data_IF_429365874022
#
_entry.id   IF_429365874022
#
_cell.length_a   1.000
_cell.length_b   1.000
_cell.length_c   1.000
_cell.angle_alpha   90.00
_cell.angle_beta   90.00
_cell.angle_gamma   90.00
#
_symmetry.space_group_name_H-M   'P 1'
#
loop_
_entity.id
_entity.type
_entity.pdbx_description
1 polymer ?
#
# COMPACT_ATOMS: atom_id res chain seq x y z
N UNK A 1 -5.77 35.09 -13.98
CA UNK A 1 -5.29 34.32 -13.53
C UNK A 1 -4.88 33.05 -13.70
N UNK A 2 -3.35 32.85 -13.71
CA UNK A 2 -2.69 31.70 -14.63
C UNK A 2 -3.45 30.25 -13.77
N UNK A 3 -3.70 29.66 -14.99
CA UNK A 3 -4.23 28.19 -14.65
C UNK A 3 -3.55 27.09 -15.55
N UNK A 4 -3.11 25.91 -14.98
CA UNK A 4 -2.42 24.99 -16.21
C UNK A 4 -4.06 24.77 -16.57
N UNK A 5 -3.84 24.13 -18.07
CA UNK A 5 -4.82 23.39 -18.68
C UNK A 5 -4.90 22.00 -18.33
N UNK A 6 -3.88 21.58 -17.83
CA UNK A 6 -3.25 19.88 -17.49
C UNK A 6 -2.23 20.14 -16.55
N UNK A 7 -2.59 19.34 -15.81
CA UNK A 7 -1.07 18.68 -14.45
C UNK A 7 -0.37 18.15 -15.46
N UNK A 8 1.39 18.40 -15.21
CA UNK A 8 2.49 17.83 -15.25
C UNK A 8 2.40 16.09 -15.77
N UNK A 9 2.46 15.41 -16.76
CA UNK A 9 2.57 14.14 -16.98
C UNK A 9 4.12 13.21 -16.66
N UNK A 10 4.52 13.10 -15.31
CA UNK A 10 5.54 12.47 -15.08
C UNK A 10 6.41 11.27 -15.83
N UNK A 11 5.44 10.66 -16.40
CA UNK A 11 5.57 9.33 -17.48
C UNK A 11 5.97 9.93 -18.91
N UNK A 12 5.08 10.53 -19.11
CA UNK A 12 5.10 11.17 -20.58
C UNK A 12 5.59 12.65 -20.33
N UNK A 13 6.86 13.36 -20.10
CA UNK A 13 6.84 14.52 -19.74
C UNK A 13 6.80 15.16 -21.14
N UNK A 14 6.38 16.46 -21.11
CA UNK A 14 6.47 17.50 -22.17
C UNK A 14 7.81 18.09 -22.58
N UNK A 15 8.28 18.51 -23.70
CA UNK A 15 9.34 19.32 -24.69
C UNK A 15 10.12 19.51 -23.81
N UNK A 16 11.23 18.70 -23.66
CA UNK A 16 12.19 19.62 -22.32
C UNK A 16 12.80 18.22 -21.06
N UNK A 17 12.09 17.07 -20.89
CA UNK A 17 12.22 16.07 -20.02
C UNK A 17 12.09 16.51 -18.64
N UNK A 18 12.19 17.65 -18.57
CA UNK A 18 12.63 17.89 -17.16
C UNK A 18 11.53 18.73 -16.21
N UNK A 19 10.41 18.38 -16.30
CA UNK A 19 8.81 19.20 -15.93
C UNK A 19 9.70 20.76 -15.05
N UNK A 20 9.93 21.00 -16.28
CA UNK A 20 10.31 22.62 -16.27
C UNK A 20 9.60 23.16 -17.17
N UNK A 21 8.57 24.33 -17.02
CA UNK A 21 7.85 24.90 -18.21
C UNK A 21 8.36 26.13 -18.26
N UNK A 22 8.93 26.63 -19.51
CA UNK A 22 8.97 27.67 -19.97
C UNK A 22 8.27 28.30 -20.53
N UNK A 23 7.58 29.69 -19.74
CA UNK A 23 6.55 30.75 -19.90
C UNK A 23 7.40 31.70 -19.94
N UNK A 24 7.35 31.89 -21.63
CA UNK A 24 7.75 33.17 -22.60
C UNK A 24 6.85 34.35 -22.38
N UNK A 25 7.76 35.41 -21.66
CA UNK A 25 6.72 36.66 -21.88
C UNK A 25 6.97 37.76 -22.64
N UNK A 26 6.21 38.67 -23.85
CA UNK A 26 7.04 39.04 -24.55
C UNK A 26 5.84 40.54 -23.99
N UNK A 27 7.45 41.33 -24.17
CA UNK A 27 6.63 43.01 -23.82
C UNK A 27 6.61 43.64 -24.94
N UNK A 28 5.96 44.48 -25.74
CA UNK A 28 6.16 45.49 -26.47
C UNK A 28 5.44 46.87 -26.37
N UNK A 29 6.26 47.75 -26.75
CA UNK A 29 5.80 48.99 -26.48
C UNK A 29 4.42 49.67 -27.46
N UNK A 30 3.92 48.87 -28.17
CA UNK A 30 2.98 49.23 -29.05
C UNK A 30 3.56 49.50 -30.70
N UNK A 31 5.36 49.55 -30.71
CA UNK A 31 5.72 49.15 -31.73
C UNK A 31 5.94 47.63 -32.34
N UNK A 32 6.41 47.88 -33.32
CA UNK A 32 6.74 46.14 -33.89
C UNK A 32 8.28 45.39 -32.88
N UNK A 33 9.21 45.91 -32.19
CA UNK A 33 9.38 45.45 -31.54
C UNK A 33 8.89 45.02 -30.11
N UNK A 34 9.69 43.71 -29.89
CA UNK A 34 9.02 43.42 -28.85
C UNK A 34 10.69 42.69 -27.97
N UNK A 35 10.33 42.58 -26.61
CA UNK A 35 11.49 41.78 -25.98
C UNK A 35 10.96 40.58 -25.27
N UNK A 36 11.54 39.67 -25.32
CA UNK A 36 11.08 38.50 -24.51
C UNK A 36 11.82 38.12 -23.40
N UNK A 37 11.38 37.23 -22.83
CA UNK A 37 12.25 36.63 -21.68
C UNK A 37 11.11 35.29 -20.84
N UNK A 38 12.05 34.23 -21.10
CA UNK A 38 12.30 32.98 -20.09
C UNK A 38 11.75 32.98 -19.15
N UNK A 39 10.38 32.64 -17.96
CA UNK A 39 10.34 31.89 -16.95
C UNK A 39 10.45 31.07 -16.38
N UNK A 40 11.14 30.39 -15.76
CA UNK A 40 10.99 29.03 -15.67
C UNK A 40 9.98 28.76 -14.36
N UNK A 41 8.82 27.81 -14.65
CA UNK A 41 7.97 27.36 -13.65
C UNK A 41 8.39 26.29 -13.44
N UNK A 42 8.84 25.66 -12.09
CA UNK A 42 9.25 24.31 -11.83
C UNK A 42 7.51 23.94 -11.32
N UNK A 43 7.26 22.31 -11.75
CA UNK A 43 6.27 21.62 -11.20
C UNK A 43 7.52 20.77 -10.20
N UNK A 44 7.18 20.27 -9.07
CA UNK A 44 7.57 19.77 -8.20
C UNK A 44 7.04 18.54 -8.36
N UNK A 45 7.46 17.16 -8.58
CA UNK A 45 7.29 16.01 -8.51
C UNK A 45 6.62 15.71 -7.00
N UNK A 46 5.32 16.22 -6.53
CA UNK A 46 4.56 15.75 -4.90
C UNK A 46 4.82 13.95 -5.51
N UNK A 47 5.37 13.39 -4.69
CA UNK A 47 5.01 11.42 -4.94
C UNK A 47 3.65 11.12 -5.37
N UNK A 48 3.04 11.09 -6.77
CA UNK A 48 2.15 10.82 -7.05
C UNK A 48 2.40 8.98 -7.46
N UNK A 49 2.86 8.28 -6.40
CA UNK A 49 3.06 6.89 -7.05
C UNK A 49 1.61 6.56 -5.92
N UNK A 50 0.42 6.02 -7.05
CA UNK A 50 -0.66 5.13 -6.32
C UNK A 50 0.22 4.53 -5.07
N UNK A 51 0.14 3.74 -4.03
CA UNK A 51 0.19 3.21 -3.25
C UNK A 51 0.17 1.84 -4.07
N UNK A 52 0.74 1.03 -4.98
CA UNK A 52 0.57 0.09 -4.84
C UNK A 52 1.12 -0.92 -3.75
N UNK A 53 -0.24 -0.61 -2.80
CA UNK A 53 0.10 -2.04 -1.81
C UNK A 53 0.08 -3.02 -2.54
N UNK A 54 0.83 -3.53 -2.29
CA UNK A 54 0.96 -5.43 -2.42
C UNK A 54 0.46 -6.10 -3.71
N UNK A 55 1.33 -5.76 -4.86
CA UNK A 55 0.66 -6.81 -6.03
C UNK A 55 1.60 -8.62 -6.06
N UNK A 56 1.84 -8.56 -4.94
CA UNK A 56 2.09 -9.73 -4.49
C UNK A 56 1.23 -10.82 -3.38
N UNK A 57 -0.11 -10.06 -2.79
CA UNK A 57 -0.79 -10.47 -1.98
C UNK A 57 0.28 -10.82 -0.32
N UNK A 58 -0.23 -11.33 0.58
CA UNK A 58 0.82 -11.50 1.84
C UNK A 58 0.80 -13.12 1.92
N UNK A 59 2.41 -13.25 2.94
CA UNK A 59 2.42 -14.36 3.54
C UNK A 59 2.08 -14.48 4.73
N UNK A 60 1.50 -15.68 5.05
CA UNK A 60 1.03 -16.00 6.29
C UNK A 60 1.65 -17.05 7.04
N UNK A 61 2.52 -16.29 7.80
CA UNK A 61 3.54 -17.67 8.64
C UNK A 61 2.80 -18.23 9.92
N UNK A 62 2.93 -19.52 9.81
CA UNK A 62 2.71 -19.88 11.06
C UNK A 62 3.66 -19.63 12.49
N UNK A 63 2.69 -20.03 13.87
CA UNK A 63 3.24 -20.02 14.94
C UNK A 63 4.80 -20.75 14.97
N UNK A 64 4.47 -21.65 15.48
CA UNK A 64 5.51 -22.93 15.81
C UNK A 64 5.90 -23.98 14.84
N UNK A 65 7.09 -24.01 15.30
CA UNK A 65 7.57 -25.24 13.66
C UNK A 65 6.81 -27.02 14.35
N UNK A 66 6.00 -26.80 13.75
CA UNK A 66 5.60 -28.41 13.46
C UNK A 66 3.81 -28.43 13.85
N UNK A 67 3.42 -27.26 13.67
CA UNK A 67 2.37 -26.42 13.86
C UNK A 67 0.95 -27.47 12.57
N UNK A 68 1.92 -26.98 11.23
CA UNK A 68 1.39 -26.92 10.46
C UNK A 68 0.04 -25.96 10.05
N UNK A 69 0.38 -24.74 10.35
CA UNK A 69 -1.00 -23.75 9.45
C UNK A 69 -0.59 -24.15 7.94
N UNK A 70 -2.37 -23.82 7.34
CA UNK A 70 -2.36 -23.64 6.09
C UNK A 70 -1.96 -24.88 5.46
N UNK A 71 -2.45 -25.98 6.34
CA UNK A 71 -2.59 -27.55 5.58
C UNK A 71 -4.08 -27.60 4.97
N UNK A 72 -4.90 -26.89 5.91
CA UNK A 72 -6.09 -26.52 5.15
C UNK A 72 -7.06 -25.20 5.38
N UNK A 73 -6.68 -24.63 4.04
CA UNK A 73 -7.43 -23.41 4.19
C UNK A 73 -8.90 -23.22 3.43
N UNK A 74 -9.92 -22.14 4.08
CA UNK A 74 -11.09 -22.00 3.73
C UNK A 74 -11.82 -20.65 3.64
N UNK A 75 -12.74 -20.64 2.86
CA UNK A 75 -13.44 -18.74 3.04
C UNK A 75 -14.15 -18.96 4.40
N UNK A 76 -14.11 -17.85 5.10
CA UNK A 76 -14.95 -17.61 6.21
C UNK A 76 -16.37 -16.81 5.69
N UNK A 77 -16.50 -16.30 4.66
CA UNK A 77 -16.81 -15.45 4.15
C UNK A 77 -16.93 -13.55 5.27
N UNK A 78 -17.69 -12.93 5.00
CA UNK A 78 -18.05 -11.24 5.79
C UNK A 78 -17.64 -12.05 7.06
N UNK A 79 -17.13 -12.60 8.09
CA UNK A 79 -17.22 -12.60 9.38
C UNK A 79 -17.82 -11.28 10.17
N UNK A 80 -16.89 -9.98 10.31
CA UNK A 80 -16.79 -8.86 10.57
C UNK A 80 -18.23 -7.89 10.29
N UNK A 81 -18.34 -8.26 9.24
CA UNK A 81 -19.09 -7.01 8.88
C UNK A 81 -18.46 -5.91 7.80
N UNK A 82 -17.60 -6.12 7.09
CA UNK A 82 -16.99 -5.08 6.76
C UNK A 82 -17.25 -4.89 5.36
N UNK A 83 -18.20 -5.86 4.84
CA UNK A 83 -18.16 -6.31 3.02
C UNK A 83 -17.14 -6.73 2.77
N UNK A 84 -16.16 -7.75 2.87
CA UNK A 84 -15.04 -8.05 2.42
C UNK A 84 -14.97 -9.63 3.08
N UNK A 85 -14.61 -10.55 2.16
CA UNK A 85 -14.75 -12.36 2.41
C UNK A 85 -13.32 -12.28 3.51
N UNK A 86 -13.59 -12.93 4.23
CA UNK A 86 -12.58 -13.60 5.64
C UNK A 86 -11.86 -15.27 5.13
N UNK A 87 -11.14 -15.06 5.65
CA UNK A 87 -10.03 -16.24 5.60
C UNK A 87 -10.22 -17.58 6.60
N UNK A 88 -10.36 -18.69 6.66
CA UNK A 88 -10.21 -19.75 7.75
C UNK A 88 -8.65 -20.67 7.56
N UNK A 89 -7.61 -20.57 8.87
CA UNK A 89 -6.41 -21.31 8.39
C UNK A 89 -6.72 -22.31 9.52
N UNK A 90 -6.21 -23.28 9.34
CA UNK A 90 -5.97 -24.28 10.18
C UNK A 90 -4.86 -25.13 10.93
N UNK A 91 -4.36 -25.12 11.60
CA UNK A 91 -3.21 -25.16 12.41
C UNK A 91 -2.99 -26.86 13.23
N UNK A 92 -3.46 -28.17 12.19
CA UNK A 92 -4.04 -29.18 12.97
C UNK A 92 -2.80 -29.76 14.16
N UNK A 93 -1.53 -29.66 13.97
CA UNK A 93 -0.96 -30.12 14.99
C UNK A 93 -0.52 -29.42 15.95
N UNK A 94 -0.92 -28.02 16.46
CA UNK A 94 -0.74 -26.68 17.43
C UNK A 94 -1.47 -27.53 18.96
N UNK A 95 -0.27 -27.39 19.59
CA UNK A 95 -0.67 -27.40 20.73
C UNK A 95 -1.39 -26.65 21.70
N UNK A 96 -2.71 -25.97 22.21
CA UNK A 96 -3.02 -25.03 22.61
C UNK A 96 -3.00 -25.66 23.99
N UNK A 97 -3.07 -24.54 25.10
CA UNK A 97 -3.33 -25.18 26.73
C UNK A 97 -1.99 -26.46 26.94
N UNK A 98 -1.30 -26.56 26.06
CA UNK A 98 -0.34 -28.14 26.62
C UNK A 98 -0.50 -28.96 25.98
N UNK A 99 -1.49 -29.24 25.36
CA UNK A 99 -2.18 -30.22 24.97
C UNK A 99 -1.80 -30.65 23.03
N UNK A 100 -1.46 -31.97 23.14
CA UNK A 100 -0.18 -32.62 22.06
C UNK A 100 -1.23 -32.66 20.51
N UNK A 101 -1.79 -31.95 19.63
CA UNK A 101 -2.35 -31.68 18.29
C UNK A 101 -3.78 -32.02 18.92
N UNK A 102 -4.13 -31.17 19.49
CA UNK A 102 -5.40 -30.39 20.17
C UNK A 102 -6.05 -29.63 18.78
N UNK A 103 -5.00 -28.81 18.30
CA UNK A 103 -4.96 -27.96 17.06
C UNK A 103 -5.96 -26.77 17.13
N UNK A 104 -5.31 -25.83 16.55
CA UNK A 104 -5.42 -24.03 16.64
C UNK A 104 -6.61 -23.49 15.59
N UNK A 105 -7.20 -22.68 15.25
CA UNK A 105 -7.90 -21.88 13.92
C UNK A 105 -7.94 -20.84 13.86
N UNK A 106 -7.19 -20.00 13.18
CA UNK A 106 -7.25 -18.65 12.86
C UNK A 106 -8.24 -18.21 11.70
N UNK A 107 -9.40 -17.38 12.22
CA UNK A 107 -9.67 -16.05 11.20
C UNK A 107 -8.60 -15.40 10.99
N UNK A 108 -8.92 -15.39 9.74
CA UNK A 108 -7.95 -13.68 9.20
C UNK A 108 -8.62 -12.49 8.21
N UNK A 109 -9.10 -11.77 8.95
CA UNK A 109 -10.00 -10.50 8.28
C UNK A 109 -9.78 -10.34 6.78
N UNK A 110 -10.47 -9.81 5.84
CA UNK A 110 -9.96 -9.86 4.72
C UNK A 110 -9.40 -8.27 4.50
N UNK A 111 -8.79 -7.30 3.28
CA UNK A 111 -8.69 -6.17 2.91
C UNK A 111 -7.10 -5.60 3.19
N UNK A 112 -7.01 -5.02 2.13
CA UNK A 112 -5.64 -4.94 1.97
C UNK A 112 -4.71 -3.88 2.92
N UNK A 113 -5.57 -2.87 3.40
CA UNK A 113 -5.03 -1.69 3.92
C UNK A 113 -4.83 -2.43 5.61
N UNK A 114 -5.96 -3.26 5.71
CA UNK A 114 -5.86 -3.64 7.30
C UNK A 114 -4.22 -4.79 7.44
N UNK A 115 -4.27 -5.73 6.18
CA UNK A 115 -3.02 -6.31 6.22
C UNK A 115 -1.71 -6.11 6.02
N UNK A 116 -2.21 -4.93 5.49
CA UNK A 116 -0.88 -3.68 5.65
C UNK A 116 -0.65 -3.96 6.85
N UNK A 117 -1.19 -3.06 7.66
CA UNK A 117 -1.44 -2.80 8.93
C UNK A 117 -1.22 -3.53 10.16
N UNK A 118 -1.26 -4.84 9.48
CA UNK A 118 -0.56 -6.09 10.46
C UNK A 118 0.87 -6.62 10.17
N UNK A 119 1.51 -6.41 9.18
CA UNK A 119 2.51 -6.69 8.10
C UNK A 119 3.35 -5.47 8.77
N UNK A 120 3.03 -4.62 8.77
CA UNK A 120 3.96 -2.88 9.53
C UNK A 120 4.07 -2.94 10.89
N UNK A 121 2.89 -4.18 11.73
CA UNK A 121 3.05 -4.41 13.35
C UNK A 121 3.62 -5.47 13.84
N UNK A 122 4.37 -6.33 12.73
CA UNK A 122 5.08 -7.49 13.16
C UNK A 122 6.74 -6.69 13.35
N UNK A 123 7.00 -5.59 13.26
CA UNK A 123 8.36 -4.99 12.67
C UNK A 123 8.89 -5.27 11.57
N UNK A 124 8.53 -5.33 10.51
CA UNK A 124 9.34 -5.71 9.19
C UNK A 124 8.10 -5.55 8.28
N UNK A 125 7.92 -4.78 7.66
CA UNK A 125 7.19 -4.78 6.39
C UNK A 125 7.74 -4.89 5.05
N UNK A 126 7.51 -6.55 5.10
CA UNK A 126 8.24 -7.24 3.90
C UNK A 126 6.99 -7.99 3.08
N UNK A 127 5.54 -8.01 3.55
CA UNK A 127 4.34 -8.60 3.46
C UNK A 127 4.60 -10.10 3.51
N UNK A 128 5.03 -10.18 4.78
CA UNK A 128 4.81 -11.52 5.12
C UNK A 128 4.16 -11.04 6.56
N UNK A 129 3.39 -11.87 7.23
CA UNK A 129 2.38 -11.09 8.68
C UNK A 129 2.60 -12.78 9.60
N UNK A 130 2.66 -12.57 10.63
CA UNK A 130 3.31 -13.34 11.57
C UNK A 130 1.60 -14.02 12.08
N UNK A 131 1.12 -15.08 12.26
CA UNK A 131 0.01 -15.40 12.65
C UNK A 131 -0.29 -14.94 13.86
N UNK A 132 0.26 -15.10 14.76
CA UNK A 132 0.42 -15.07 16.39
C UNK A 132 0.14 -13.28 16.40
N UNK A 133 0.33 -12.53 15.54
CA UNK A 133 -0.35 -11.15 15.69
C UNK A 133 -1.68 -10.91 15.15
N UNK A 134 -1.99 -11.84 15.40
CA UNK A 134 -3.61 -11.84 14.37
C UNK A 134 -4.72 -12.26 15.98
N UNK A 135 -5.22 -10.67 16.09
CA UNK A 135 -6.14 -10.89 17.01
C UNK A 135 -5.84 -9.68 18.34
N UNK A 136 -4.27 -9.47 18.40
CA UNK A 136 -3.93 -8.62 19.13
C UNK A 136 -4.28 -6.69 18.10
N UNK A 137 -4.48 -6.17 19.07
CA UNK A 137 -5.11 -4.69 17.98
C UNK A 137 -3.57 -4.31 17.63
N UNK A 138 -3.84 -4.11 16.25
CA UNK A 138 -2.05 -3.80 15.94
C UNK A 138 -1.74 -2.27 15.60
N UNK A 139 -2.50 -1.57 16.31
CA UNK A 139 -2.31 -0.08 16.65
C UNK A 139 -1.81 0.02 18.32
N UNK A 140 -2.05 -0.96 18.98
CA UNK A 140 -1.16 -1.58 20.53
C UNK A 140 -0.15 -1.60 20.25
N UNK A 141 1.01 -1.12 19.81
CA UNK A 141 2.46 -1.70 20.10
C UNK A 141 3.30 -1.80 20.83
N UNK A 142 3.80 -2.90 21.53
CA UNK A 142 4.63 -2.79 22.39
C UNK A 142 5.65 -2.07 22.38
#
# INVERSE_FOLDING_TARGET
MLIFRAPPDYEAPPIGGDNIYDVVVQVNDGAVLMDTQAIQVTVANVNEVPPLPGTFGFVLNGIDAGDLSGRSVASAGDVNGDGIDDILIGAYQADPGDVEGAGETYVVFGGADLLALYDAADGVSDGAIELSLLGTDPTDCV
#
